data_IF_576870863469
#
_entry.id   IF_576870863469
#
_cell.length_a   1.000
_cell.length_b   1.000
_cell.length_c   1.000
_cell.angle_alpha   90.00
_cell.angle_beta   90.00
_cell.angle_gamma   90.00
#
_symmetry.space_group_name_H-M   'P 1'
#
loop_
_entity.id
_entity.type
_entity.pdbx_description
1 polymer ?
#
# COMPACT_ATOMS: atom_id res chain seq x y z
N UNK A 1 -1.28 12.56 35.81
CA UNK A 1 -1.92 11.38 35.64
C UNK A 1 -3.59 11.90 34.40
N UNK A 2 -3.19 12.60 33.77
CA UNK A 2 -4.18 13.32 33.07
C UNK A 2 -4.75 13.38 31.29
N UNK A 3 -3.18 13.36 31.01
CA UNK A 3 -2.97 13.69 29.39
C UNK A 3 -2.56 12.79 28.77
N UNK A 4 -2.50 11.52 28.80
CA UNK A 4 -2.63 10.31 28.52
C UNK A 4 -3.79 9.62 28.09
N UNK A 5 -5.05 10.13 28.82
CA UNK A 5 -6.37 9.38 28.64
C UNK A 5 -6.65 9.81 27.72
N UNK A 6 -6.96 11.46 27.19
CA UNK A 6 -7.14 12.11 26.08
C UNK A 6 -6.42 11.67 24.61
N UNK A 7 -5.22 11.46 24.80
CA UNK A 7 -4.58 10.70 23.47
C UNK A 7 -5.19 9.67 22.75
N UNK A 8 -5.25 8.98 24.06
CA UNK A 8 -5.42 7.69 23.42
C UNK A 8 -7.14 7.62 23.22
N UNK A 9 -7.81 8.60 23.77
CA UNK A 9 -9.45 8.95 23.23
C UNK A 9 -9.48 9.16 22.19
N UNK A 10 -8.61 10.23 21.77
CA UNK A 10 -8.86 10.90 20.26
C UNK A 10 -8.32 9.44 19.52
N UNK A 11 -7.34 8.87 19.07
CA UNK A 11 -7.17 7.80 18.65
C UNK A 11 -8.08 6.23 18.51
N UNK A 12 -8.96 6.30 19.83
CA UNK A 12 -9.70 5.20 19.53
C UNK A 12 -11.15 5.90 19.04
N UNK A 13 -11.53 7.63 19.19
CA UNK A 13 -12.58 7.20 18.57
C UNK A 13 -12.43 8.01 17.20
N UNK A 14 -11.61 8.29 16.51
CA UNK A 14 -10.95 8.34 15.46
C UNK A 14 -11.56 7.03 14.60
N UNK A 15 -10.70 5.83 15.71
CA UNK A 15 -11.16 4.32 14.97
C UNK A 15 -12.20 3.84 14.71
N UNK A 16 -13.01 4.81 15.43
CA UNK A 16 -14.72 4.34 16.12
C UNK A 16 -15.88 5.14 14.79
N UNK A 17 -15.05 6.41 14.57
CA UNK A 17 -15.92 7.73 14.13
C UNK A 17 -15.47 6.70 11.97
N UNK A 18 -14.37 6.04 11.73
CA UNK A 18 -14.09 6.28 10.34
C UNK A 18 -15.52 5.06 9.50
N UNK A 19 -15.75 4.07 10.37
CA UNK A 19 -17.04 2.85 9.96
C UNK A 19 -18.29 3.42 10.53
N UNK A 20 -18.83 4.93 11.23
CA UNK A 20 -20.30 4.76 11.06
C UNK A 20 -20.76 5.92 10.20
N UNK A 21 -22.21 4.99 9.73
CA UNK A 21 -23.23 5.06 9.34
C UNK A 21 -23.56 6.75 8.65
N UNK A 22 -23.59 7.78 7.70
CA UNK A 22 -23.88 9.06 7.24
C UNK A 22 -24.11 9.31 6.09
N UNK A 23 -25.41 9.31 5.70
CA UNK A 23 -26.35 10.12 5.22
C UNK A 23 -25.99 10.82 3.96
N UNK A 24 -26.12 10.54 2.55
CA UNK A 24 -25.72 11.59 1.65
C UNK A 24 -26.47 13.26 1.60
N UNK A 25 -25.69 14.00 1.81
CA UNK A 25 -26.36 15.05 1.20
C UNK A 25 -25.36 16.06 0.25
N UNK A 26 -26.22 15.88 -0.80
CA UNK A 26 -25.66 16.49 -2.43
C UNK A 26 -25.10 17.83 -1.88
N UNK A 27 -23.84 18.48 -2.31
CA UNK A 27 -23.80 19.83 -2.96
C UNK A 27 -22.51 20.02 -3.91
N UNK A 28 -22.82 20.44 -5.53
CA UNK A 28 -22.22 21.33 -6.15
C UNK A 28 -20.96 20.99 -6.16
N UNK A 29 -20.08 20.16 -7.13
CA UNK A 29 -19.27 20.72 -8.39
C UNK A 29 -18.23 22.06 -8.25
N UNK A 30 -16.83 22.06 -8.55
CA UNK A 30 -16.35 22.63 -9.21
C UNK A 30 -15.05 21.76 -10.26
N UNK A 31 -15.30 22.12 -11.19
CA UNK A 31 -14.24 21.88 -12.41
C UNK A 31 -12.90 22.50 -11.80
N UNK A 32 -12.13 21.49 -12.24
CA UNK A 32 -10.68 22.53 -12.31
C UNK A 32 -9.69 21.90 -13.53
N UNK A 33 -9.44 22.36 -14.34
CA UNK A 33 -8.93 22.67 -16.04
C UNK A 33 -7.73 21.72 -15.77
N UNK A 34 -8.06 20.14 -16.58
CA UNK A 34 -7.18 19.40 -17.00
C UNK A 34 -6.32 20.21 -18.36
N UNK A 35 -4.99 21.07 -18.16
CA UNK A 35 -3.73 21.52 -19.17
C UNK A 35 -3.39 19.90 -19.57
N UNK A 36 -3.08 19.91 -20.78
CA UNK A 36 -3.44 18.56 -21.47
C UNK A 36 -1.81 17.48 -21.24
N UNK A 37 -2.10 16.44 -20.73
CA UNK A 37 -1.14 15.42 -20.11
C UNK A 37 -1.29 14.63 -21.33
N UNK A 38 0.09 14.25 -21.93
CA UNK A 38 0.11 12.63 -22.57
C UNK A 38 -0.27 11.88 -21.79
N UNK A 39 -1.73 11.48 -22.01
CA UNK A 39 -2.16 10.65 -21.81
C UNK A 39 -1.81 8.95 -21.75
N UNK A 40 -0.81 8.26 -22.46
CA UNK A 40 -0.41 7.20 -22.39
C UNK A 40 1.06 7.03 -21.74
N UNK A 41 1.57 8.32 -20.90
CA UNK A 41 2.76 8.38 -20.04
C UNK A 41 2.43 8.71 -18.70
N UNK A 42 1.86 9.61 -18.29
CA UNK A 42 0.95 9.84 -17.18
C UNK A 42 -0.49 9.35 -16.48
N UNK A 43 -0.70 8.21 -17.83
CA UNK A 43 -2.57 7.62 -17.56
C UNK A 43 -2.00 6.67 -16.07
N UNK A 44 -3.79 6.26 -15.49
CA UNK A 44 -3.10 5.40 -14.57
C UNK A 44 -2.50 4.02 -14.93
N UNK A 45 -2.73 3.39 -15.88
CA UNK A 45 -1.74 2.38 -16.99
C UNK A 45 -0.61 2.29 -16.68
N UNK A 46 0.36 3.42 -16.51
CA UNK A 46 1.56 3.89 -16.44
C UNK A 46 1.70 4.07 -14.93
N UNK A 47 0.97 4.11 -13.92
CA UNK A 47 1.17 4.18 -12.32
C UNK A 47 1.46 2.77 -12.06
N UNK A 48 0.32 1.98 -12.61
CA UNK A 48 0.27 0.42 -12.39
C UNK A 48 1.56 -0.30 -12.84
N UNK A 49 1.79 -0.04 -14.05
CA UNK A 49 3.31 -0.66 -14.72
C UNK A 49 4.33 -0.30 -14.18
N UNK A 50 4.49 1.00 -13.44
CA UNK A 50 5.51 1.62 -13.01
C UNK A 50 5.77 0.96 -11.27
N UNK A 51 4.63 0.53 -10.54
CA UNK A 51 4.56 -0.06 -9.05
C UNK A 51 4.09 -1.31 -9.14
N UNK A 52 4.11 -1.95 -10.09
CA UNK A 52 3.89 -3.85 -10.32
C UNK A 52 4.53 -4.22 -9.39
N UNK A 53 5.58 -4.55 -9.54
CA UNK A 53 6.35 -5.59 -8.71
C UNK A 53 6.36 -4.64 -7.47
N UNK A 54 6.63 -3.34 -7.01
CA UNK A 54 6.77 -2.49 -5.34
C UNK A 54 5.72 -3.28 -4.68
N UNK A 55 4.28 -4.18 -4.61
CA UNK A 55 3.39 -4.29 -3.59
C UNK A 55 3.56 -5.82 -3.77
N UNK A 56 4.26 -6.24 -2.47
CA UNK A 56 4.49 -7.52 -1.64
C UNK A 56 3.06 -8.37 -2.14
N UNK A 57 3.05 -9.49 -3.33
CA UNK A 57 1.86 -10.25 -2.95
C UNK A 57 1.01 -9.23 -4.34
N UNK A 58 1.12 -8.11 -4.79
CA UNK A 58 0.54 -7.52 -5.58
C UNK A 58 0.45 -8.00 -6.90
N UNK A 59 1.37 -8.57 -7.60
CA UNK A 59 1.07 -9.38 -8.90
C UNK A 59 0.42 -10.54 -8.90
N UNK A 60 0.73 -11.39 -7.40
CA UNK A 60 -0.07 -12.50 -7.46
C UNK A 60 0.33 -13.64 -6.37
N UNK A 61 0.17 -14.40 -6.15
CA UNK A 61 0.15 -15.25 -4.70
C UNK A 61 1.69 -16.09 -4.77
N UNK A 62 3.12 -15.69 -5.64
CA UNK A 62 4.24 -16.09 -5.43
C UNK A 62 4.89 -14.65 -4.78
N UNK A 63 6.23 -15.25 -4.54
CA UNK A 63 7.17 -14.29 -3.53
C UNK A 63 8.73 -15.40 -4.25
N UNK A 64 9.68 -14.44 -4.14
CA UNK A 64 10.79 -15.18 -3.74
C UNK A 64 10.97 -16.76 -2.44
N UNK A 65 11.29 -17.68 -2.97
CA UNK A 65 11.33 -18.28 -1.46
C UNK A 65 13.04 -18.56 -1.60
N UNK A 66 13.99 -18.57 -2.62
CA UNK A 66 14.96 -18.64 -2.52
C UNK A 66 15.95 -17.70 -2.52
N UNK A 67 17.46 -18.16 -2.21
CA UNK A 67 18.50 -16.53 -2.81
C UNK A 67 18.63 -16.13 -4.47
N UNK A 68 18.36 -17.45 -5.08
CA UNK A 68 18.89 -16.87 -6.98
C UNK A 68 17.38 -16.08 -7.29
N UNK A 69 16.24 -16.72 -6.93
CA UNK A 69 14.79 -16.19 -7.14
C UNK A 69 14.95 -14.47 -6.55
N UNK A 70 15.15 -14.43 -5.21
CA UNK A 70 15.51 -12.40 -4.72
C UNK A 70 16.26 -11.99 -5.74
N UNK A 71 17.56 -12.45 -6.22
CA UNK A 71 18.31 -11.88 -6.43
C UNK A 71 17.90 -11.17 -7.72
N UNK A 72 16.94 -11.74 -8.41
CA UNK A 72 16.34 -11.72 -9.58
C UNK A 72 14.64 -10.47 -9.23
N UNK A 73 14.53 -10.63 -8.42
CA UNK A 73 13.24 -10.12 -7.89
C UNK A 73 13.94 -8.54 -8.06
N UNK A 74 15.09 -8.28 -6.72
CA UNK A 74 15.59 -6.91 -6.79
C UNK A 74 16.44 -6.69 -8.02
N UNK A 75 16.15 -7.19 -8.85
CA UNK A 75 16.73 -6.00 -10.46
C UNK A 75 15.11 -5.69 -11.18
N UNK A 76 14.09 -6.18 -10.65
CA UNK A 76 13.11 -5.91 -11.09
C UNK A 76 12.69 -5.07 -10.13
N UNK A 77 12.67 -5.12 -8.91
CA UNK A 77 12.49 -3.74 -8.14
C UNK A 77 12.56 -3.00 -8.45
N UNK A 78 14.33 -2.63 -7.99
CA UNK A 78 15.15 -1.20 -8.14
C UNK A 78 14.74 -0.58 -9.68
N UNK A 79 14.05 -1.28 -11.10
CA UNK A 79 13.69 -0.70 -11.98
C UNK A 79 12.19 -0.23 -11.93
N UNK A 80 11.23 -0.79 -11.17
CA UNK A 80 10.04 -0.18 -11.09
C UNK A 80 10.18 0.74 -9.93
N UNK A 81 10.84 0.68 -8.86
CA UNK A 81 11.18 1.76 -7.93
C UNK A 81 11.90 3.20 -8.78
N UNK A 82 12.47 3.04 -9.52
CA UNK A 82 12.96 4.46 -10.58
C UNK A 82 12.08 4.68 -11.62
N UNK A 83 11.04 3.82 -12.05
CA UNK A 83 9.85 3.89 -12.64
C UNK A 83 8.77 5.22 -11.89
N UNK A 84 8.74 4.20 -10.80
CA UNK A 84 7.51 5.05 -9.92
C UNK A 84 7.97 6.13 -9.24
N UNK A 85 9.39 6.44 -9.48
CA UNK A 85 9.74 7.71 -8.86
C UNK A 85 10.19 8.55 -9.64
N UNK A 86 9.87 8.63 -11.16
CA UNK A 86 9.94 9.28 -12.42
C UNK A 86 8.41 9.82 -12.66
N UNK A 87 7.45 8.70 -12.45
CA UNK A 87 6.82 9.22 -12.72
C UNK A 87 5.74 10.26 -11.76
N UNK A 88 5.79 9.90 -10.06
CA UNK A 88 5.78 10.48 -9.12
C UNK A 88 6.53 12.46 -9.22
N UNK A 89 7.40 12.48 -9.90
CA UNK A 89 7.78 14.06 -10.36
C UNK A 89 7.84 14.46 -11.84
N UNK A 90 7.07 13.80 -12.63
CA UNK A 90 6.77 14.04 -13.82
C UNK A 90 4.89 13.88 -14.24
N UNK A 91 4.86 12.92 -13.57
CA UNK A 91 3.15 12.98 -13.70
C UNK A 91 2.17 13.50 -12.92
N UNK A 92 2.75 13.85 -11.73
CA UNK A 92 2.08 13.81 -10.17
C UNK A 92 1.96 15.93 -9.96
N UNK A 93 1.50 16.18 -8.97
CA UNK A 93 1.79 17.62 -8.41
C UNK A 93 0.55 17.59 -7.40
N UNK A 94 0.96 18.78 -6.25
CA UNK A 94 0.42 18.53 -5.17
C UNK A 94 0.13 17.53 -4.49
N UNK A 95 -0.66 17.44 -3.15
CA UNK A 95 -0.85 16.17 -2.35
C UNK A 95 -0.45 15.12 -3.43
N UNK A 96 -1.26 14.76 -4.21
CA UNK A 96 -1.12 13.06 -5.11
C UNK A 96 0.30 12.97 -5.25
N UNK A 97 1.54 14.02 -5.64
CA UNK A 97 2.81 14.03 -5.85
C UNK A 97 4.01 13.64 -3.83
N UNK A 98 3.20 13.86 -3.16
CA UNK A 98 3.36 13.84 -1.58
C UNK A 98 2.94 12.22 -1.20
N UNK A 99 1.67 11.57 -1.49
CA UNK A 99 1.43 10.44 -1.72
C UNK A 99 2.32 9.90 -2.00
N UNK A 100 2.47 10.03 -3.31
CA UNK A 100 3.15 9.02 -4.10
C UNK A 100 5.12 9.01 -3.84
N UNK A 101 5.90 10.17 -3.32
CA UNK A 101 6.82 10.16 -2.55
C UNK A 101 6.92 9.41 -1.46
N UNK A 102 6.12 9.57 -1.13
CA UNK A 102 5.97 8.87 0.47
C UNK A 102 5.97 6.89 0.15
N UNK A 103 4.83 6.64 -0.69
CA UNK A 103 5.16 5.53 -1.16
C UNK A 103 6.65 4.84 -2.07
N UNK A 104 7.37 5.85 -2.55
CA UNK A 104 8.35 5.74 -3.08
C UNK A 104 9.16 5.48 -2.36
N UNK A 105 9.19 6.45 -1.22
CA UNK A 105 10.35 6.23 -0.05
C UNK A 105 10.10 5.25 0.78
N UNK A 106 9.14 4.56 1.17
CA UNK A 106 8.29 3.14 1.54
C UNK A 106 8.96 1.90 1.27
N UNK A 107 8.91 2.19 -0.36
CA UNK A 107 9.03 0.83 -1.15
C UNK A 107 11.40 0.83 -1.39
N UNK A 108 11.47 2.13 -1.25
CA UNK A 108 12.92 2.10 -1.11
C UNK A 108 13.24 1.48 -0.05
N UNK A 109 13.30 1.84 1.07
CA UNK A 109 13.14 0.83 2.44
C UNK A 109 12.91 -0.44 2.41
N UNK A 110 11.93 -1.22 1.77
CA UNK A 110 12.04 -2.53 2.03
C UNK A 110 12.39 -3.01 1.02
N UNK A 111 13.26 -2.28 -0.24
CA UNK A 111 14.10 -3.07 -1.12
C UNK A 111 15.23 -2.90 0.08
N UNK A 112 15.52 -1.65 0.38
CA UNK A 112 16.95 -2.07 1.00
C UNK A 112 17.00 -2.99 2.47
N UNK A 113 16.22 -3.10 2.86
CA UNK A 113 15.77 -4.27 3.97
C UNK A 113 16.28 -5.28 3.42
N UNK A 114 15.25 -5.68 2.18
CA UNK A 114 15.02 -7.60 1.58
C UNK A 114 16.54 -7.81 0.96
N UNK A 115 16.43 -6.40 0.29
CA UNK A 115 17.99 -6.96 -0.71
C UNK A 115 19.25 -6.49 -0.84
N UNK A 116 19.60 -5.62 0.32
CA UNK A 116 21.09 -5.23 0.46
C UNK A 116 21.18 -5.29 2.22
N UNK A 117 19.97 -5.53 2.95
CA UNK A 117 20.66 -5.60 4.38
C UNK A 117 20.02 -6.36 4.97
N UNK A 118 20.13 -6.45 6.59
CA UNK A 118 19.81 -7.70 7.50
C UNK A 118 18.09 -8.05 7.62
N UNK A 119 17.68 -7.91 6.41
CA UNK A 119 16.27 -8.49 6.23
C UNK A 119 16.32 -9.20 5.46
N UNK A 120 17.18 -9.63 4.76
CA UNK A 120 17.69 -11.16 3.54
C UNK A 120 17.06 -12.01 4.45
N UNK A 121 17.90 -12.47 5.29
CA UNK A 121 17.80 -13.64 6.00
C UNK A 121 16.53 -14.04 6.52
N UNK A 122 15.74 -13.25 7.01
CA UNK A 122 14.20 -13.02 8.00
C UNK A 122 13.29 -12.98 6.80
N UNK A 123 13.76 -12.20 5.56
CA UNK A 123 12.89 -12.81 4.36
C UNK A 123 13.21 -14.35 4.25
N UNK A 124 13.75 -14.44 3.80
CA UNK A 124 14.17 -15.71 3.46
C UNK A 124 13.94 -17.18 4.12
N UNK A 125 13.70 -17.04 5.71
CA UNK A 125 13.15 -17.88 6.59
C UNK A 125 11.54 -17.57 6.59
N UNK A 126 10.85 -16.56 6.69
CA UNK A 126 9.58 -16.03 6.87
C UNK A 126 8.71 -16.61 5.77
N UNK A 127 9.58 -16.04 4.43
CA UNK A 127 8.82 -16.13 3.18
C UNK A 127 7.82 -17.03 2.34
N UNK A 128 8.66 -18.60 2.68
CA UNK A 128 8.20 -19.59 2.03
C UNK A 128 7.07 -20.54 2.79
N UNK A 129 6.51 -20.15 3.98
CA UNK A 129 5.11 -20.52 5.17
C UNK A 129 4.07 -19.41 4.12
N UNK A 130 4.94 -18.18 3.84
CA UNK A 130 3.19 -17.23 3.06
C UNK A 130 2.80 -17.63 2.12
N UNK A 131 3.96 -17.81 1.11
CA UNK A 131 3.75 -18.40 -0.26
C UNK A 131 2.74 -19.59 -0.09
N UNK A 132 2.95 -20.79 0.78
CA UNK A 132 2.64 -22.38 0.79
C UNK A 132 1.30 -21.89 0.98
N UNK A 133 0.92 -21.30 2.27
CA UNK A 133 -0.17 -21.47 3.26
C UNK A 133 -1.13 -19.99 2.87
N UNK A 134 -0.22 -18.96 2.36
CA UNK A 134 -1.17 -17.19 2.50
C UNK A 134 -1.22 -16.42 1.52
N UNK A 135 -0.49 -17.12 0.34
CA UNK A 135 -0.18 -16.13 -0.91
C UNK A 135 -1.63 -16.23 -1.96
N UNK A 136 -2.18 -16.95 -2.06
CA UNK A 136 -3.56 -16.65 -2.82
C UNK A 136 -4.28 -15.26 -1.90
N UNK A 137 -4.46 -15.62 -0.22
CA UNK A 137 -4.88 -14.95 0.32
C UNK A 137 -4.38 -13.19 0.91
N UNK A 138 -3.23 -13.41 0.73
CA UNK A 138 -2.60 -12.18 0.81
C UNK A 138 -2.63 -11.27 -0.76
N UNK A 139 -2.55 -12.18 -1.66
CA UNK A 139 -3.09 -11.15 -2.78
C UNK A 139 -4.37 -10.24 -3.11
N UNK A 140 -5.66 -11.41 -2.41
CA UNK A 140 -6.84 -11.09 -2.47
C UNK A 140 -6.99 -10.05 -1.58
N UNK A 141 -6.06 -9.69 -0.13
CA UNK A 141 -5.77 -8.45 0.09
C UNK A 141 -5.44 -7.00 -0.39
N UNK A 142 -4.43 -7.72 -1.27
CA UNK A 142 -4.07 -6.55 -2.15
C UNK A 142 -4.96 -6.50 -3.14
N UNK A 143 -5.75 -7.02 -3.81
CA UNK A 143 -6.86 -6.64 -4.90
C UNK A 143 -7.99 -5.55 -4.36
N UNK A 144 -8.13 -6.37 -3.19
CA UNK A 144 -9.62 -5.79 -2.69
C UNK A 144 -9.27 -4.01 -1.82
N UNK A 145 -7.74 -3.93 -1.50
CA UNK A 145 -7.29 -2.47 -1.05
C UNK A 145 -7.13 -1.74 -2.56
N UNK A 146 -6.71 -1.98 -3.40
CA UNK A 146 -6.62 -1.51 -5.03
C UNK A 146 -8.23 -0.92 -5.16
N UNK A 147 -9.09 -2.01 -4.79
CA UNK A 147 -10.69 -1.41 -4.82
C UNK A 147 -11.02 -0.48 -3.92
N UNK A 148 -10.59 -0.82 -3.41
CA UNK A 148 -10.84 0.87 -2.16
C UNK A 148 -10.19 1.76 -2.17
N UNK A 149 -8.80 1.81 -2.79
CA UNK A 149 -8.40 3.10 -3.14
C UNK A 149 -9.11 3.69 -4.60
N UNK A 150 -9.90 2.91 -5.26
CA UNK A 150 -10.14 3.43 -6.24
C UNK A 150 -11.81 3.60 -6.04
N UNK A 151 -12.31 3.36 -4.85
CA UNK A 151 -13.28 3.82 -4.34
C UNK A 151 -13.35 4.86 -3.85
N UNK A 152 -12.49 5.30 -3.41
CA UNK A 152 -11.92 6.75 -2.66
C UNK A 152 -11.84 8.01 -2.98
N UNK A 153 -11.54 7.23 -4.35
CA UNK A 153 -11.71 8.48 -5.82
C UNK A 153 -13.31 9.30 -6.04
N UNK A 154 -14.29 8.23 -5.79
CA UNK A 154 -15.74 8.59 -6.20
C UNK A 154 -16.19 9.51 -4.51
N UNK A 155 -15.46 9.26 -3.62
CA UNK A 155 -16.42 10.40 -2.43
C UNK A 155 -15.65 11.54 -2.74
N UNK A 156 -16.44 12.46 -2.07
CA UNK A 156 -16.23 13.83 -1.28
C UNK A 156 -14.94 13.79 -0.81
N UNK A 157 -13.94 15.30 -1.34
CA UNK A 157 -13.12 15.98 -1.09
C UNK A 157 -12.94 15.50 0.59
N UNK A 158 -13.18 16.06 1.27
CA UNK A 158 -13.21 15.87 2.63
C UNK A 158 -13.80 14.84 3.34
N UNK A 159 -14.18 13.69 2.52
CA UNK A 159 -14.28 12.08 3.05
C UNK A 159 -12.71 10.95 2.48
N UNK A 160 -12.35 11.90 1.66
CA UNK A 160 -11.00 10.65 1.00
C UNK A 160 -10.30 10.58 2.21
N UNK A 161 -9.82 11.09 2.98
CA UNK A 161 -8.75 10.97 3.85
C UNK A 161 -9.61 10.32 5.28
N UNK A 162 -10.53 10.33 5.53
CA UNK A 162 -11.23 8.73 6.88
C UNK A 162 -11.38 7.94 5.96
N UNK A 163 -11.86 7.88 4.72
CA UNK A 163 -11.82 6.25 3.99
C UNK A 163 -10.67 5.86 3.75
N UNK A 164 -9.50 6.97 3.42
CA UNK A 164 -8.17 5.76 3.18
C UNK A 164 -7.85 5.57 4.81
N UNK A 165 -8.13 6.12 5.57
CA UNK A 165 -7.64 5.46 7.06
C UNK A 165 -8.61 4.67 7.44
N UNK A 166 -9.63 4.47 7.42
CA UNK A 166 -10.82 3.51 7.24
C UNK A 166 -10.35 1.71 6.73
N UNK A 167 -10.09 2.18 5.35
CA UNK A 167 -9.79 1.46 4.12
C UNK A 167 -8.22 0.66 4.59
N UNK A 168 -7.46 1.40 4.84
CA UNK A 168 -6.36 1.01 5.27
C UNK A 168 -6.08 0.00 6.64
N UNK A 169 -6.63 0.72 7.22
CA UNK A 169 -6.83 -0.42 8.65
C UNK A 169 -7.41 -1.55 8.33
N UNK A 170 -8.44 -1.62 7.34
CA UNK A 170 -9.07 -2.95 7.46
C UNK A 170 -8.06 -3.89 6.00
N UNK A 171 -7.37 -3.28 5.33
CA UNK A 171 -5.84 -3.75 4.65
C UNK A 171 -5.05 -4.58 5.57
N UNK A 172 -4.52 -3.62 6.53
CA UNK A 172 -3.71 -4.16 7.55
C UNK A 172 -3.94 -5.78 8.10
N UNK A 173 -5.23 -5.39 9.09
CA UNK A 173 -6.29 -6.34 9.35
C UNK A 173 -6.12 -7.82 8.44
N UNK A 174 -6.22 -7.88 7.07
CA UNK A 174 -6.31 -8.52 6.07
C UNK A 174 -5.44 -9.45 6.28
N UNK A 175 -4.13 -8.46 5.92
CA UNK A 175 -2.77 -9.10 5.61
C UNK A 175 -2.48 -9.89 7.29
N UNK A 176 -2.43 -8.80 8.51
CA UNK A 176 -1.82 -9.67 9.18
C UNK A 176 -2.70 -10.57 9.81
N UNK A 177 -3.86 -11.04 9.79
CA UNK A 177 -4.93 -12.10 10.13
C UNK A 177 -4.50 -13.10 9.14
N UNK A 178 -4.06 -13.06 7.85
CA UNK A 178 -3.98 -13.85 6.84
C UNK A 178 -2.14 -14.54 7.22
N UNK A 179 -1.29 -14.20 7.51
CA UNK A 179 -0.28 -13.97 7.82
C UNK A 179 -0.31 -14.64 8.85
N UNK A 180 -0.78 -14.37 9.77
CA UNK A 180 -1.21 -15.48 11.08
C UNK A 180 -1.29 -17.08 11.04
N UNK A 181 -1.77 -17.77 9.92
CA UNK A 181 -1.42 -18.59 9.57
C UNK A 181 -0.24 -19.41 9.42
N UNK A 182 1.23 -18.62 9.26
CA UNK A 182 2.10 -18.98 9.26
C UNK A 182 2.99 -18.45 11.16
N UNK A 183 2.23 -17.92 12.01
CA UNK A 183 2.38 -17.47 13.17
C UNK A 183 2.72 -16.44 13.28
N UNK A 184 2.94 -16.10 14.90
CA UNK A 184 2.72 -14.53 15.08
C UNK A 184 3.88 -13.69 14.45
N UNK A 185 4.84 -14.04 14.13
CA UNK A 185 6.64 -13.82 13.42
C UNK A 185 5.78 -13.44 11.98
N UNK A 186 5.59 -13.83 11.57
CA UNK A 186 5.06 -13.78 9.55
C UNK A 186 3.79 -12.47 9.85
N UNK A 187 2.92 -12.31 11.22
CA UNK A 187 2.05 -11.83 11.32
C UNK A 187 2.60 -10.38 11.48
N UNK A 188 3.57 -10.57 12.66
CA UNK A 188 4.60 -8.55 12.69
C UNK A 188 5.61 -8.90 11.19
N UNK A 189 5.48 -9.34 10.53
CA UNK A 189 6.86 -9.23 9.45
C UNK A 189 5.56 -8.86 8.36
N UNK A 190 4.75 -9.24 7.72
CA UNK A 190 3.67 -8.83 7.16
C UNK A 190 3.21 -7.95 7.45
N UNK A 191 3.10 -6.95 8.32
CA UNK A 191 2.34 -5.40 8.90
C UNK A 191 3.39 -4.63 8.42
N UNK A 192 4.79 -4.81 8.05
CA UNK A 192 5.76 -3.72 8.06
C UNK A 192 5.85 -3.96 6.87
N UNK A 193 5.71 -4.85 5.97
CA UNK A 193 5.86 -5.00 4.32
C UNK A 193 4.97 -4.70 3.33
#
# INVERSE_FOLDING_TARGET
MTITVFVLGCILTLLSYCCGTTRATTTASSKEETGGLDFDRCGFTALDHATADLVFFGNGPLAPISEEELVDECVRLRASLRSTKRYANNCTMGLGQVMLKMFVEAARKELEYRCDGKGKEEYLKLTPCLVEKSGPALHKCNVRYSGYLQAITEQNKTDRIPFACCYHAKFERCVTNVAKKCGEEHAKFSAKV
#
